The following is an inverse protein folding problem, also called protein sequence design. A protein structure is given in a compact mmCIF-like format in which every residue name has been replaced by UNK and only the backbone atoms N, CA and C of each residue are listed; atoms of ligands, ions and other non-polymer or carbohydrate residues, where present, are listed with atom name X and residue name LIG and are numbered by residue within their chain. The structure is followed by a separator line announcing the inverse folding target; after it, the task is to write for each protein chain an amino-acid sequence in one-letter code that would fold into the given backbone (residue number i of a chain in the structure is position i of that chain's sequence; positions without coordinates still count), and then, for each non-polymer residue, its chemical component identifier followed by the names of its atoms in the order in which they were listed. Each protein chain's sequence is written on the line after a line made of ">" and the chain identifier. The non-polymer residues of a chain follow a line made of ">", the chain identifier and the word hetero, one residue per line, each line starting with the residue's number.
data_IF_602057068627
#
_entry.id   IF_602057068627
#
_cell.length_a   1.000
_cell.length_b   1.000
_cell.length_c   1.000
_cell.angle_alpha   90.00
_cell.angle_beta   90.00
_cell.angle_gamma   90.00
#
_symmetry.space_group_name_H-M   'P 1'
#
loop_
_entity.id
_entity.type
_entity.pdbx_description
1 polymer ?
#
# COMPACT_ATOMS: atom_id res chain seq x y z
N UNK A 1 7.79 8.59 8.69
CA UNK A 1 6.41 8.87 8.27
C UNK A 1 5.81 7.30 9.13
N UNK A 2 5.07 7.06 9.28
CA UNK A 2 4.05 5.97 9.76
C UNK A 2 3.05 4.92 8.74
N UNK A 3 3.63 3.78 9.13
CA UNK A 3 2.05 2.79 8.42
C UNK A 3 0.80 3.01 8.55
N UNK A 4 0.62 3.29 9.88
CA UNK A 4 -0.92 3.65 10.27
C UNK A 4 -1.32 5.02 9.22
N UNK A 5 -0.60 5.93 8.69
CA UNK A 5 -1.25 7.07 7.93
C UNK A 5 -1.62 6.17 6.18
N UNK A 6 -1.13 5.31 5.79
CA UNK A 6 -1.03 4.82 4.74
C UNK A 6 -2.61 3.42 5.32
N UNK A 7 -2.14 2.49 5.70
CA UNK A 7 -3.22 1.96 6.05
C UNK A 7 -4.88 2.00 6.68
N UNK A 8 -4.29 3.08 7.45
CA UNK A 8 -5.73 4.18 7.92
C UNK A 8 -6.55 4.68 6.60
N UNK A 9 -6.08 4.77 5.93
CA UNK A 9 -6.00 6.16 4.41
C UNK A 9 -6.84 4.64 3.59
N UNK A 10 -6.39 3.53 3.10
CA UNK A 10 -6.71 2.30 2.58
C UNK A 10 -7.84 1.93 3.42
N UNK A 11 -8.30 1.57 4.72
CA UNK A 11 -9.31 1.66 5.40
C UNK A 11 -10.24 2.15 5.64
N UNK A 12 -10.22 3.40 5.44
CA UNK A 12 -11.01 4.79 4.75
C UNK A 12 -12.20 4.64 3.74
N UNK A 13 -10.90 4.28 2.69
CA UNK A 13 -11.39 4.14 1.25
C UNK A 13 -12.55 2.49 1.18
N UNK A 14 -11.84 1.67 2.01
CA UNK A 14 -12.69 0.36 1.34
C UNK A 14 -14.57 0.62 2.56
N UNK A 15 -14.18 0.87 3.77
CA UNK A 15 -15.38 1.58 4.80
C UNK A 15 -16.36 2.19 3.91
N UNK A 16 -15.79 3.19 3.23
CA UNK A 16 -16.55 4.43 2.30
C UNK A 16 -16.95 3.31 1.52
N UNK A 17 -17.10 2.61 0.41
CA UNK A 17 -17.00 1.38 -0.18
C UNK A 17 -18.79 1.29 0.12
N UNK A 18 -17.91 0.48 1.16
CA UNK A 18 -19.50 -0.95 1.60
C UNK A 18 -19.86 -0.24 2.68
N UNK A 19 -20.25 0.99 2.95
CA UNK A 19 -21.06 2.04 3.62
C UNK A 19 -21.80 2.51 2.71
N UNK A 20 -21.93 2.69 1.55
CA UNK A 20 -22.72 2.65 0.06
C UNK A 20 -23.38 1.88 -0.52
N UNK A 21 -22.38 0.51 -0.45
CA UNK A 21 -23.06 -0.73 -0.64
C UNK A 21 -24.44 -1.21 0.04
N UNK A 22 -24.06 -0.92 1.14
CA UNK A 22 -25.27 -1.26 2.38
C UNK A 22 -26.65 -0.76 2.56
N UNK A 23 -26.75 0.76 1.80
CA UNK A 23 -27.53 1.14 1.90
C UNK A 23 -28.64 1.03 0.82
N UNK A 24 -29.90 0.75 1.13
CA UNK A 24 -30.91 0.39 0.30
C UNK A 24 -30.79 1.22 -0.62
N UNK A 25 -31.14 2.74 -0.50
CA UNK A 25 -31.51 3.38 -1.76
C UNK A 25 -30.05 4.56 -1.76
N UNK A 26 -29.91 5.13 -2.81
CA UNK A 26 -28.05 5.71 -2.86
C UNK A 26 -28.78 7.43 -2.59
N UNK A 27 -28.60 8.06 -1.99
CA UNK A 27 -28.90 9.66 -2.26
C UNK A 27 -27.93 10.13 -3.27
N UNK A 28 -28.25 11.08 -4.26
CA UNK A 28 -26.83 11.33 -5.01
C UNK A 28 -26.08 12.25 -4.46
N UNK A 29 -26.24 13.50 -3.97
CA UNK A 29 -25.64 14.15 -3.15
C UNK A 29 -24.48 13.63 -2.53
N UNK A 30 -24.85 12.88 -0.97
CA UNK A 30 -24.34 11.88 -0.09
C UNK A 30 -23.45 11.67 -1.24
N UNK A 31 -23.90 10.75 -2.47
CA UNK A 31 -22.55 9.26 -2.42
C UNK A 31 -21.91 10.29 -3.69
N UNK A 32 -21.94 11.42 -4.57
CA UNK A 32 -20.98 12.54 -4.86
C UNK A 32 -19.74 12.68 -3.95
N UNK A 33 -20.87 13.13 -2.78
CA UNK A 33 -19.38 13.74 -1.23
C UNK A 33 -18.49 12.88 -1.18
N UNK A 34 -19.09 11.63 -1.09
CA UNK A 34 -18.17 9.96 -0.56
C UNK A 34 -17.33 10.01 -1.62
N UNK A 35 -17.62 10.36 -2.84
CA UNK A 35 -16.95 9.62 -3.88
C UNK A 35 -15.94 10.79 -4.23
N UNK A 36 -15.92 12.57 -3.56
CA UNK A 36 -14.58 12.82 -3.82
C UNK A 36 -13.86 13.29 -2.80
N UNK A 37 -14.65 12.75 -1.12
CA UNK A 37 -13.63 11.99 -0.10
C UNK A 37 -12.85 11.58 -0.05
N UNK A 38 -13.04 9.99 -1.02
CA UNK A 38 -12.34 8.67 -1.50
C UNK A 38 -11.17 9.69 -2.31
N UNK A 39 -11.71 10.24 -3.89
CA UNK A 39 -10.41 10.77 -4.38
C UNK A 39 -9.70 11.78 -3.70
N UNK A 40 -10.06 12.54 -2.52
CA UNK A 40 -9.14 13.54 -1.49
C UNK A 40 -8.15 12.64 -1.11
N UNK A 41 -8.13 11.37 -0.50
CA UNK A 41 -7.91 10.44 0.42
C UNK A 41 -6.98 9.55 -0.50
N UNK A 42 -7.18 9.41 -2.06
CA UNK A 42 -6.23 8.37 -2.83
C UNK A 42 -5.08 9.83 -3.16
N UNK A 43 -6.05 10.86 -3.39
CA UNK A 43 -4.25 11.80 -4.11
C UNK A 43 -3.12 12.16 -2.39
N UNK A 44 -3.95 11.68 -1.28
CA UNK A 44 -3.18 11.92 -0.46
C UNK A 44 -1.90 10.56 0.17
N UNK A 45 -2.75 9.35 -0.42
CA UNK A 45 -2.02 8.21 -0.26
C UNK A 45 -0.98 7.95 -1.37
N UNK A 46 -1.27 8.65 -2.89
CA UNK A 46 -0.31 8.74 -3.77
C UNK A 46 1.08 9.79 -3.49
N UNK A 47 0.48 10.90 -2.77
CA UNK A 47 1.86 11.98 -2.13
C UNK A 47 2.65 11.35 -1.45
N UNK A 48 2.17 10.86 -0.50
CA UNK A 48 3.11 10.15 0.80
C UNK A 48 3.72 8.86 0.16
N UNK A 49 3.31 7.93 -0.69
CA UNK A 49 3.70 7.08 -1.64
C UNK A 49 5.24 7.56 -2.28
N UNK A 50 4.89 8.79 -2.56
CA UNK A 50 5.83 9.20 -4.09
C UNK A 50 6.82 9.98 -2.78
N UNK A 51 6.61 10.69 -2.28
CA UNK A 51 7.57 11.26 -0.96
C UNK A 51 8.55 10.71 0.19
N UNK A 52 7.85 9.35 0.33
CA UNK A 52 8.48 8.06 1.17
C UNK A 52 9.39 7.07 0.64
N UNK A 53 9.17 6.45 -0.63
CA UNK A 53 9.56 5.20 -0.78
C UNK A 53 11.14 5.29 -1.01
N UNK A 54 11.39 4.27 -0.26
CA UNK A 54 13.62 3.95 -0.35
C UNK A 54 13.49 2.93 -1.49
N UNK A 55 14.85 3.43 -2.30
CA UNK A 55 15.28 2.24 -2.71
C UNK A 55 15.70 0.74 -1.78
N UNK A 56 15.29 -0.38 -2.48
CA UNK A 56 15.25 -1.42 -1.77
C UNK A 56 16.92 -1.47 -1.16
N UNK A 57 16.65 -2.55 -0.29
CA UNK A 57 18.04 -2.74 0.45
C UNK A 57 17.90 -4.67 1.14
N UNK A 58 19.04 -5.20 0.90
CA UNK A 58 19.16 -6.84 1.06
C UNK A 58 19.55 -6.65 2.72
N UNK A 59 19.21 -7.79 3.34
CA UNK A 59 19.55 -8.34 4.70
C UNK A 59 17.79 -8.26 5.27
N UNK A 60 16.62 -8.61 4.68
CA UNK A 60 15.96 -9.05 5.60
C UNK A 60 15.06 -9.96 5.20
N UNK A 61 14.96 -11.23 6.21
CA UNK A 61 14.06 -12.20 6.39
C UNK A 61 12.50 -12.72 6.25
N UNK A 62 12.10 -13.23 5.03
CA UNK A 62 10.79 -13.35 5.48
C UNK A 62 9.93 -13.82 6.38
N UNK A 63 10.48 -14.30 7.26
CA UNK A 63 9.74 -14.09 8.66
C UNK A 63 9.66 -12.78 9.09
N UNK A 64 9.91 -11.96 9.35
CA UNK A 64 10.36 -11.03 9.80
C UNK A 64 8.77 -10.20 8.90
N UNK A 65 9.34 -10.15 7.67
CA UNK A 65 8.04 -9.29 6.26
C UNK A 65 6.73 -10.03 6.87
N UNK A 66 7.11 -11.47 7.09
CA UNK A 66 5.67 -12.13 7.68
C UNK A 66 4.94 -11.45 9.05
N UNK A 67 6.06 -10.92 10.14
CA UNK A 67 5.67 -10.48 11.40
C UNK A 67 4.67 -9.18 11.08
N UNK A 68 5.28 -8.77 10.36
CA UNK A 68 5.22 -6.91 9.94
C UNK A 68 4.01 -6.96 9.41
N UNK A 69 3.49 -8.12 8.25
CA UNK A 69 2.65 -8.46 7.86
C UNK A 69 1.22 -8.20 8.30
N UNK A 70 1.37 -9.19 9.39
CA UNK A 70 0.26 -9.59 10.21
C UNK A 70 -0.05 -8.32 11.29
N UNK A 71 0.57 -7.56 11.28
CA UNK A 71 0.75 -6.16 12.09
C UNK A 71 -0.28 -5.53 11.79
N UNK A 72 0.04 -5.39 10.44
CA UNK A 72 -0.68 -4.10 9.63
C UNK A 72 -2.18 -5.13 8.93
N UNK A 73 -1.52 -6.12 9.43
CA UNK A 73 -3.37 -7.01 9.27
C UNK A 73 -4.75 -5.80 10.14
N UNK A 74 -3.69 -6.64 11.06
CA UNK A 74 -4.76 -6.08 12.70
C UNK A 74 -4.83 -4.30 12.28
N UNK A 75 -3.61 -4.00 12.27
CA UNK A 75 -3.92 -2.08 11.96
C UNK A 75 -4.80 -2.18 10.93
N UNK A 76 -4.97 -2.53 9.98
CA UNK A 76 -6.05 -2.12 8.94
C UNK A 76 -7.51 -2.71 9.32
N UNK A 77 -7.43 -3.83 10.33
CA UNK A 77 -8.89 -4.43 10.71
C UNK A 77 -9.33 -3.47 12.15
N UNK A 78 -8.64 -3.10 12.38
CA UNK A 78 -8.99 -2.26 13.97
C UNK A 78 -8.38 -1.19 14.04
N UNK A 79 -8.09 -0.62 13.11
CA UNK A 79 -7.56 0.70 12.71
C UNK A 79 -6.13 1.70 13.66
N UNK A 80 -6.06 0.60 15.10
CA UNK A 80 -4.84 0.84 15.83
C UNK A 80 -3.61 -0.60 15.87
N UNK A 81 -3.04 0.17 16.84
CA UNK A 81 -2.40 -1.09 17.59
C UNK A 81 -2.20 -1.31 18.53
N UNK A 82 -3.34 -0.84 19.45
CA UNK A 82 -3.35 -1.40 20.91
C UNK A 82 -2.23 -2.63 20.97
N UNK A 83 -1.60 -2.36 22.28
CA UNK A 83 -0.40 -3.55 22.78
C UNK A 83 -2.21 -4.36 23.67
N UNK A 84 -2.96 -3.78 24.37
CA UNK A 84 -4.20 -4.62 25.08
C UNK A 84 -4.84 -5.69 24.08
N UNK A 85 -5.30 -5.36 22.55
CA UNK A 85 -5.65 -5.79 21.62
C UNK A 85 -5.12 -6.74 21.03
N UNK A 86 -3.48 -7.02 21.25
CA UNK A 86 -2.94 -7.84 20.68
C UNK A 86 -2.52 -9.37 21.60
N UNK A 87 -2.15 -10.29 21.31
CA UNK A 87 -1.93 -11.63 22.03
C UNK A 87 -0.78 -11.79 22.64
N UNK A 88 0.14 -11.42 23.26
CA UNK A 88 1.03 -11.59 23.79
C UNK A 88 2.00 -12.17 23.22
N UNK A 89 1.94 -13.55 22.52
CA UNK A 89 2.92 -13.67 21.50
C UNK A 89 3.17 -13.16 19.95
N UNK A 90 2.66 -12.07 19.87
CA UNK A 90 2.44 -11.18 18.80
C UNK A 90 3.26 -9.87 19.40
N UNK A 91 2.87 -9.60 20.44
CA UNK A 91 3.76 -8.41 20.77
C UNK A 91 5.25 -8.87 21.77
N UNK A 92 5.73 -9.87 22.38
CA UNK A 92 6.92 -10.85 22.42
C UNK A 92 7.81 -10.95 21.56
N UNK A 93 7.49 -11.32 19.91
CA UNK A 93 7.53 -11.12 18.93
C UNK A 93 7.87 -9.90 18.15
N UNK A 94 7.52 -9.19 18.34
CA UNK A 94 7.39 -7.75 17.64
C UNK A 94 8.34 -7.14 18.59
N UNK A 95 8.80 -7.30 19.87
CA UNK A 95 9.29 -6.83 20.62
C UNK A 95 11.06 -7.40 19.67
N UNK A 96 10.94 -8.52 19.27
CA UNK A 96 12.04 -9.26 19.11
C UNK A 96 12.96 -8.62 17.88
N UNK A 97 11.68 -7.59 17.04
CA UNK A 97 12.51 -7.09 15.82
C UNK A 97 12.66 -6.07 16.15
N UNK A 98 13.78 -5.14 15.60
CA UNK A 98 14.38 -3.65 15.77
C UNK A 98 13.22 -3.23 14.30
N UNK A 99 12.07 -3.74 13.72
CA UNK A 99 11.41 -2.72 12.81
C UNK A 99 10.19 -2.16 13.28
N UNK A 100 9.80 -2.09 14.66
CA UNK A 100 8.42 -1.66 15.11
C UNK A 100 8.64 -1.01 16.21
N UNK A 101 8.31 -0.01 17.01
CA UNK A 101 8.29 0.93 18.03
C UNK A 101 7.21 1.18 19.27
N UNK A 102 7.37 1.26 20.56
CA UNK A 102 6.29 1.21 21.17
C UNK A 102 6.15 2.81 21.87
N UNK A 103 5.00 3.43 21.36
CA UNK A 103 4.92 5.02 21.96
C UNK A 103 3.64 4.64 23.54
N UNK A 104 4.05 4.72 24.21
CA UNK A 104 2.95 4.07 25.45
C UNK A 104 2.12 2.97 24.80
N UNK A 105 1.03 3.15 24.87
CA UNK A 105 0.29 1.23 24.56
C UNK A 105 -0.57 0.97 23.42
N UNK A 106 0.59 2.34 22.55
CA UNK A 106 0.14 1.16 20.89
C UNK A 106 1.50 1.34 19.90
N UNK A 107 1.79 -0.22 19.72
CA UNK A 107 2.78 -0.43 18.89
C UNK A 107 2.60 0.50 17.46
N UNK A 108 3.99 0.70 16.80
CA UNK A 108 4.13 2.05 15.67
C UNK A 108 5.32 1.13 14.90
N UNK A 109 4.48 1.22 13.66
CA UNK A 109 5.59 0.35 12.29
C UNK A 109 5.75 1.69 11.66
N UNK A 110 7.12 1.81 11.60
CA UNK A 110 7.78 2.95 11.38
C UNK A 110 8.15 2.87 9.51
N UNK A 111 7.81 4.16 8.99
CA UNK A 111 8.42 4.22 7.27
C UNK A 111 9.82 5.03 7.42
N UNK A 112 10.41 4.59 7.36
CA UNK A 112 11.75 5.37 6.84
C UNK A 112 12.75 5.06 5.86
N UNK A 113 13.36 6.12 5.43
CA UNK A 113 14.35 6.08 3.98
C UNK A 113 15.38 5.06 4.51
N UNK A 114 15.88 5.31 5.84
CA UNK A 114 17.47 4.54 6.10
C UNK A 114 16.91 3.69 7.65
N UNK A 115 18.07 2.67 8.00
CA UNK A 115 18.06 1.53 9.00
C UNK A 115 17.08 0.93 9.15
N UNK A 116 16.17 -0.30 10.02
CA UNK A 116 15.46 -1.36 9.81
C UNK A 116 14.24 -1.01 8.93
N UNK A 117 13.84 0.58 9.63
CA UNK A 117 12.28 1.07 9.05
C UNK A 117 12.44 1.18 7.51
N UNK A 118 13.43 0.90 6.85
CA UNK A 118 13.38 1.09 5.17
C UNK A 118 12.39 -0.21 4.82
N UNK A 119 12.55 -1.22 5.19
CA UNK A 119 12.48 -2.47 5.12
C UNK A 119 10.63 -2.78 5.47
N UNK A 120 9.97 -2.27 6.07
CA UNK A 120 8.65 -2.12 6.43
C UNK A 120 7.67 -1.40 5.09
N UNK A 121 8.18 -1.00 3.99
CA UNK A 121 7.58 -0.81 3.25
C UNK A 121 7.50 -1.75 2.41
N UNK A 122 8.02 -2.95 2.48
CA UNK A 122 8.04 -3.98 1.14
C UNK A 122 6.37 -4.30 2.08
N UNK A 123 6.07 -4.70 2.90
CA UNK A 123 5.12 -5.41 3.54
C UNK A 123 3.86 -4.74 3.64
N UNK A 124 3.91 -2.76 3.76
CA UNK A 124 3.01 -2.35 3.56
C UNK A 124 2.74 -1.73 2.16
N UNK A 125 3.60 -2.10 1.09
CA UNK A 125 2.84 -2.16 -0.25
C UNK A 125 2.30 -3.39 -0.80
N UNK A 126 2.74 -4.64 0.06
CA UNK A 126 1.53 -6.39 -0.43
C UNK A 126 0.71 -5.66 0.30
N UNK A 127 -0.16 -5.68 1.34
CA UNK A 127 -1.16 -5.03 1.89
C UNK A 127 -1.70 -4.17 1.19
N UNK A 128 -1.41 -3.25 0.90
CA UNK A 128 -1.87 -1.92 0.08
C UNK A 128 -2.24 -1.62 -1.10
N UNK A 129 -1.78 -3.50 -2.22
CA UNK A 129 -1.93 -3.83 -2.93
C UNK A 129 -3.47 -4.63 -2.95
N UNK A 130 -3.20 -5.33 -2.01
CA UNK A 130 -4.28 -6.72 -1.52
C UNK A 130 -5.97 -5.35 -1.49
N UNK A 131 -5.61 -4.49 -0.30
CA UNK A 131 -6.50 -3.75 -0.08
C UNK A 131 -7.50 -2.53 -1.04
N UNK A 132 -6.58 -2.39 -2.11
CA UNK A 132 -6.99 -1.46 -2.97
C UNK A 132 -7.41 -2.07 -4.43
N UNK A 133 -7.05 -3.37 -4.54
CA UNK A 133 -7.78 -4.75 -5.26
C UNK A 133 -9.11 -4.85 -4.83
N UNK A 134 -9.30 -5.51 -3.70
CA UNK A 134 -10.64 -5.18 -2.94
C UNK A 134 -11.58 -4.08 -2.69
N UNK A 135 -11.25 -2.98 -2.70
CA UNK A 135 -11.18 -1.59 -3.05
C UNK A 135 -12.37 -1.00 -3.84
N UNK A 136 -11.46 -1.42 -5.15
CA UNK A 136 -11.26 -1.19 -6.67
C UNK A 136 -13.15 -2.10 -7.25
N UNK A 137 -13.22 -3.27 -6.67
CA UNK A 137 -13.91 -4.02 -6.90
C UNK A 137 -15.40 -3.36 -6.69
N UNK A 138 -15.21 -3.04 -5.10
CA UNK A 138 -16.08 -2.45 -4.45
C UNK A 138 -16.40 -0.75 -4.91
N UNK A 139 -15.99 -0.11 -5.66
CA UNK A 139 -16.17 0.61 -6.20
C UNK A 139 -16.49 0.65 -7.58
N UNK A 140 -16.42 -0.26 -8.50
CA UNK A 140 -17.26 -0.72 -9.65
C UNK A 140 -18.81 -0.88 -9.20
N UNK A 141 -18.83 -1.77 -8.23
CA UNK A 141 -19.93 -1.83 -7.99
C UNK A 141 -20.79 -0.68 -7.46
N UNK A 142 -20.35 0.61 -6.61
CA UNK A 142 -21.08 1.93 -6.34
C UNK A 142 -21.23 2.52 -8.14
N UNK A 143 -20.00 2.45 -9.07
CA UNK A 143 -20.55 2.87 -10.30
C UNK A 143 -21.82 1.76 -10.66
N UNK A 144 -21.70 0.81 -10.57
CA UNK A 144 -23.21 0.22 -11.38
C UNK A 144 -24.44 0.53 -10.77
N UNK A 145 -24.02 0.68 -9.61
CA UNK A 145 -25.60 1.46 -8.68
C UNK A 145 -25.98 2.95 -9.34
N UNK A 146 -24.64 3.54 -9.35
CA UNK A 146 -25.24 4.97 -9.50
C UNK A 146 -25.57 4.93 -10.95
N UNK A 147 -25.02 4.23 -11.87
CA UNK A 147 -25.85 4.65 -13.38
C UNK A 147 -27.35 4.06 -13.41
N UNK A 148 -27.65 3.39 -12.37
CA UNK A 148 -29.29 3.56 -12.74
C UNK A 148 -30.20 4.35 -11.84
N UNK A 149 -29.25 5.56 -11.47
CA UNK A 149 -29.92 6.71 -10.96
C UNK A 149 -29.91 7.86 -12.27
N UNK A 150 -30.98 8.08 -12.84
CA UNK A 150 -31.25 8.96 -13.70
C UNK A 150 -30.59 10.14 -13.36
N UNK A 151 -31.02 10.89 -12.33
CA UNK A 151 -30.50 12.11 -11.84
C UNK A 151 -29.04 12.74 -10.96
N UNK A 152 -28.48 11.20 -11.55
CA UNK A 152 -26.78 11.18 -10.27
C UNK A 152 -25.73 11.33 -11.32
N UNK A 153 -25.92 11.73 -12.72
CA UNK A 153 -24.90 11.84 -13.44
C UNK A 153 -23.52 12.58 -13.43
N UNK A 154 -23.31 13.29 -12.21
CA UNK A 154 -22.30 13.82 -11.23
C UNK A 154 -21.76 12.92 -10.42
N UNK A 155 -22.44 12.08 -9.58
CA UNK A 155 -21.90 11.16 -8.97
C UNK A 155 -21.32 10.16 -9.66
N UNK A 156 -22.18 9.54 -10.42
CA UNK A 156 -21.60 8.52 -11.88
C UNK A 156 -20.47 8.64 -11.56
N UNK A 157 -20.21 10.01 -12.83
CA UNK A 157 -18.71 10.42 -13.12
C UNK A 157 -17.42 10.54 -12.21
N UNK A 158 -18.03 10.51 -10.57
CA UNK A 158 -17.31 10.78 -9.63
C UNK A 158 -16.19 9.76 -9.23
N UNK A 159 -17.70 8.58 -9.33
CA UNK A 159 -17.12 7.34 -8.73
C UNK A 159 -16.09 6.63 -9.57
N UNK A 160 -16.52 7.17 -11.08
CA UNK A 160 -15.95 6.14 -12.14
C UNK A 160 -14.14 6.63 -12.24
N UNK A 161 -13.94 8.52 -12.13
CA UNK A 161 -12.85 8.77 -11.80
C UNK A 161 -12.04 8.37 -10.64
N UNK A 162 -12.92 7.68 -9.17
CA UNK A 162 -12.31 7.00 -8.06
C UNK A 162 -11.98 5.90 -8.44
N UNK A 163 -12.77 5.07 -9.42
CA UNK A 163 -11.90 3.80 -10.14
C UNK A 163 -10.63 4.00 -10.64
N UNK A 164 -11.01 4.72 -11.74
CA UNK A 164 -9.54 4.55 -12.26
C UNK A 164 -8.08 5.08 -11.39
N UNK A 165 -8.70 6.08 -10.19
CA UNK A 165 -7.57 6.57 -9.49
C UNK A 165 -6.97 5.60 -8.59
N UNK A 166 -8.03 4.60 -7.94
CA UNK A 166 -7.61 3.54 -7.10
C UNK A 166 -6.75 2.30 -7.95
N UNK A 167 -7.05 2.15 -9.40
CA UNK A 167 -6.50 1.43 -10.26
C UNK A 167 -5.20 2.22 -10.39
N UNK A 168 -4.58 3.12 -10.49
CA UNK A 168 -3.47 4.18 -10.88
C UNK A 168 -2.57 3.74 -9.69
N UNK A 169 -3.13 4.25 -8.38
CA UNK A 169 -2.59 3.81 -7.24
C UNK A 169 -1.98 2.87 -6.62
N UNK A 170 -2.69 2.05 -7.82
CA UNK A 170 -2.50 0.04 -7.00
C UNK A 170 -1.46 -0.31 -8.24
N UNK A 171 -1.10 0.23 -9.42
CA UNK A 171 -0.20 0.25 -10.48
C UNK A 171 1.16 0.86 -10.09
N UNK A 172 0.84 2.08 -9.33
CA UNK A 172 1.97 2.76 -9.27
C UNK A 172 2.92 2.23 -8.10
N UNK A 173 1.76 1.15 -6.73
CA UNK A 173 2.22 0.30 -5.83
C UNK A 173 2.92 -0.88 -6.35
N UNK A 174 2.09 -1.09 -7.31
CA UNK A 174 2.77 -2.83 -8.15
C UNK A 174 4.21 -2.07 -8.91
N UNK A 175 4.43 -0.88 -9.71
CA UNK A 175 5.40 -0.87 -9.78
C UNK A 175 6.63 -0.40 -9.16
N UNK A 176 6.98 0.26 -7.61
CA UNK A 176 7.25 0.50 -6.55
C UNK A 176 7.82 -1.10 -6.39
N UNK A 177 6.76 -2.00 -5.97
CA UNK A 177 7.00 -3.36 -5.45
C UNK A 177 7.89 -4.13 -6.46
N UNK A 178 8.05 -4.18 -7.92
CA UNK A 178 8.49 -4.59 -8.42
C UNK A 178 9.75 -4.17 -8.35
N UNK A 179 10.16 -2.84 -8.62
CA UNK A 179 11.43 -2.53 -8.36
C UNK A 179 12.25 -2.85 -7.37
N UNK A 180 11.24 -2.94 -6.51
CA UNK A 180 12.18 -3.04 -4.82
C UNK A 180 12.67 -4.74 -5.17
N UNK A 181 11.40 -5.41 -5.61
CA UNK A 181 11.44 -6.77 -5.76
C UNK A 181 12.90 -6.75 -6.88
N UNK A 182 13.11 -6.60 -8.34
CA UNK A 182 14.59 -6.77 -9.11
C UNK A 182 15.56 -6.07 -8.32
N UNK A 183 15.64 -4.95 -7.77
CA UNK A 183 16.92 -4.22 -7.54
C UNK A 183 17.43 -5.74 -6.22
N UNK A 184 16.21 -5.65 -5.41
CA UNK A 184 16.49 -6.96 -4.12
C UNK A 184 17.37 -8.28 -4.64
N UNK A 185 16.71 -8.34 -6.67
CA UNK A 185 17.07 -10.34 -6.75
C UNK A 185 18.60 -9.72 -7.13
N UNK A 186 19.05 -8.34 -7.83
CA UNK A 186 20.32 -8.06 -7.99
C UNK A 186 21.24 -7.57 -7.18
N UNK A 187 21.32 -7.08 -5.79
CA UNK A 187 21.93 -6.92 -4.64
C UNK A 187 21.69 -8.35 -3.66
N UNK A 188 21.41 -9.00 -3.68
CA UNK A 188 21.34 -10.52 -2.96
C UNK A 188 21.57 -12.07 -3.48
N UNK A 189 22.08 -11.58 -5.27
CA UNK A 189 22.83 -12.68 -5.71
C UNK A 189 24.09 -12.78 -4.86
N UNK A 190 24.26 -13.78 -4.45
CA UNK A 190 25.89 -14.49 -3.82
C UNK A 190 26.81 -13.86 -5.28
N UNK A 191 27.95 -12.87 -4.29
CA UNK A 191 28.96 -12.67 -5.52
C UNK A 191 29.85 -13.98 -5.76
N UNK A 192 29.32 -15.15 -6.02
CA UNK A 192 30.03 -16.12 -6.50
C UNK A 192 31.25 -16.17 -8.10
N UNK A 193 30.60 -14.87 -8.91
CA UNK A 193 31.09 -14.79 -10.05
C UNK A 193 31.37 -12.97 -9.72
N UNK A 194 32.24 -12.20 -9.41
CA UNK A 194 32.53 -10.42 -9.25
C UNK A 194 32.05 -10.14 -11.07
N UNK A 195 33.21 -11.11 -11.65
CA UNK A 195 33.33 -10.52 -13.01
C UNK A 195 32.30 -10.75 -13.72
N UNK A 196 31.34 -12.10 -14.10
CA UNK A 196 29.86 -11.97 -14.57
C UNK A 196 29.07 -10.68 -14.11
N UNK A 197 28.70 -10.33 -12.89
CA UNK A 197 28.07 -9.19 -12.49
C UNK A 197 29.16 -7.66 -13.42
N UNK A 198 30.15 -7.49 -12.93
CA UNK A 198 30.88 -6.58 -13.98
C UNK A 198 30.46 -6.77 -15.03
N UNK A 199 30.80 -7.55 -16.34
CA UNK A 199 30.24 -7.91 -17.42
C UNK A 199 29.04 -7.79 -17.63
N UNK A 200 28.20 -8.82 -17.18
CA UNK A 200 26.50 -8.51 -17.34
C UNK A 200 26.29 -6.35 -16.89
N UNK A 201 26.54 -5.25 -15.85
CA UNK A 201 26.54 -4.36 -15.59
C UNK A 201 27.19 -3.63 -16.87
N UNK A 202 27.73 -3.73 -17.26
CA UNK A 202 28.82 -3.35 -18.23
C UNK A 202 27.38 -3.25 -19.56
N UNK A 203 27.60 -5.09 -20.03
CA UNK A 203 26.64 -5.00 -21.20
C UNK A 203 25.09 -3.93 -20.71
N UNK A 204 24.58 -4.20 -19.72
CA UNK A 204 23.31 -3.05 -19.65
C UNK A 204 23.21 -1.76 -20.21
N UNK A 205 24.43 -1.29 -19.04
CA UNK A 205 24.66 0.24 -19.31
C UNK A 205 25.29 0.42 -20.75
N UNK A 206 26.13 -0.23 -21.52
CA UNK A 206 26.01 -0.02 -23.07
C UNK A 206 25.10 -0.44 -24.08
N UNK A 207 23.99 -1.68 -23.73
CA UNK A 207 22.94 -1.74 -24.43
C UNK A 207 22.18 -0.75 -24.65
N UNK A 208 22.49 0.47 -24.79
CA UNK A 208 22.26 1.70 -25.16
C UNK A 208 22.47 1.46 -26.81
N UNK A 209 21.51 0.59 -27.12
CA UNK A 209 21.84 0.62 -28.99
C UNK A 209 21.73 1.90 -29.45
N UNK A 210 22.54 2.83 -29.78
CA UNK A 210 22.87 3.32 -30.68
C UNK A 210 21.94 2.87 -32.12
N UNK A 211 20.93 4.01 -32.40
CA UNK A 211 20.01 3.65 -33.30
C UNK A 211 20.29 4.11 -34.50
N UNK A 212 20.18 3.29 -36.05
CA UNK A 212 20.86 3.83 -36.90
C UNK A 212 19.69 4.63 -37.21
#
# INVERSE_FOLDING_TARGET
>A
MQAQSLVVGARALDRRADALLAKQRLEPTSTRRQGLAQLSTLSTLNALIAAGTPLPVPGTTDSENGLVRRLLERLYADGDLSLAALDESLCNRAAQIDRVTTAGPILIIPLGLEGTARHNWRPVFRLLIDRLDDTEAKCDRVVARTETLSSASVAHRTWQSTVETVRETRDLLRTQLARQERLRRLYTKPADEPAEFAAWTIDQLTDATTEP
#
